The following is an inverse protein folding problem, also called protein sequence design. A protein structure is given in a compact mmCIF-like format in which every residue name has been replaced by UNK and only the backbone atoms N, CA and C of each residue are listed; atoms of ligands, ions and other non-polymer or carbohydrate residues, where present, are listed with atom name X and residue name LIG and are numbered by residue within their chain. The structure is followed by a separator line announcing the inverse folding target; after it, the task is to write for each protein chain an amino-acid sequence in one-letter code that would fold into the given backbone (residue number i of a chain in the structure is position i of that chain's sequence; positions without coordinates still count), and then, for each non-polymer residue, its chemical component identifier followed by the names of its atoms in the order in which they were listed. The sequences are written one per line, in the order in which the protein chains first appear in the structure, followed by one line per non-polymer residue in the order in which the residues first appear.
data_IF_908788768752
#
_entry.id   IF_908788768752
#
_cell.length_a   1.000
_cell.length_b   1.000
_cell.length_c   1.000
_cell.angle_alpha   90.00
_cell.angle_beta   90.00
_cell.angle_gamma   90.00
#
_symmetry.space_group_name_H-M   'P 1'
#
loop_
_entity.id
_entity.type
_entity.pdbx_description
1 polymer ?
#
# COMPACT_ATOMS: atom_id res chain seq x y z
N UNK A 1 14.40 -1.32 33.00
CA UNK A 1 14.07 -2.85 33.20
C UNK A 1 14.29 -3.45 31.67
N UNK A 2 14.76 -4.60 31.63
CA UNK A 2 14.55 -4.98 30.48
C UNK A 2 13.43 -6.32 30.34
N UNK A 3 12.62 -6.09 29.28
CA UNK A 3 11.60 -7.05 29.18
C UNK A 3 12.15 -8.08 28.54
N UNK A 4 12.43 -9.15 29.32
CA UNK A 4 13.19 -10.49 29.22
C UNK A 4 11.90 -11.00 27.49
N UNK A 5 12.88 -11.02 26.20
CA UNK A 5 12.42 -11.37 25.25
C UNK A 5 11.38 -12.67 25.65
N UNK A 6 10.29 -13.00 25.44
CA UNK A 6 9.19 -14.00 25.52
C UNK A 6 9.10 -15.15 24.76
N UNK A 7 10.12 -15.92 24.80
CA UNK A 7 9.81 -16.44 23.65
C UNK A 7 8.60 -16.69 22.71
N UNK A 8 8.04 -16.87 21.27
CA UNK A 8 7.10 -16.97 20.54
C UNK A 8 5.71 -17.43 21.16
N UNK A 9 4.91 -17.16 21.87
CA UNK A 9 3.80 -17.94 22.59
C UNK A 9 3.69 -19.71 21.78
N UNK A 10 3.74 -20.27 22.61
CA UNK A 10 3.77 -21.79 21.82
C UNK A 10 2.54 -22.33 21.05
N UNK A 11 1.63 -20.83 21.35
CA UNK A 11 0.11 -21.04 20.84
C UNK A 11 0.37 -20.25 18.96
N UNK A 12 1.53 -19.26 19.17
CA UNK A 12 1.84 -18.86 17.63
C UNK A 12 2.78 -19.97 16.50
N UNK A 13 3.22 -20.62 17.53
CA UNK A 13 4.20 -21.75 16.47
C UNK A 13 2.72 -23.28 16.32
N UNK A 14 2.23 -22.93 17.21
CA UNK A 14 1.29 -24.37 16.78
C UNK A 14 0.44 -24.05 15.75
N UNK A 15 0.10 -22.86 15.78
CA UNK A 15 -1.17 -22.13 14.60
C UNK A 15 -0.31 -21.98 13.30
N UNK A 16 0.92 -21.77 12.83
CA UNK A 16 1.87 -21.70 11.85
C UNK A 16 1.67 -23.22 11.33
N UNK A 17 2.17 -23.95 12.46
CA UNK A 17 1.93 -25.77 12.12
C UNK A 17 1.22 -25.99 12.14
N UNK A 18 -0.22 -25.73 12.35
CA UNK A 18 -1.42 -26.27 12.22
C UNK A 18 -1.64 -25.37 10.38
N UNK A 19 -1.65 -24.34 10.10
CA UNK A 19 -1.76 -23.44 8.75
C UNK A 19 -1.06 -24.29 7.52
N UNK A 20 0.42 -24.29 7.87
CA UNK A 20 1.57 -25.13 7.56
C UNK A 20 1.01 -26.35 6.77
N UNK A 21 0.52 -27.42 7.59
CA UNK A 21 -0.26 -28.67 7.38
C UNK A 21 -1.53 -29.05 6.55
N UNK A 22 -2.33 -28.06 6.26
CA UNK A 22 -3.16 -27.83 4.85
C UNK A 22 -3.19 -27.20 4.10
N UNK A 23 -3.79 -28.57 3.26
CA UNK A 23 -4.14 -28.40 1.64
C UNK A 23 -4.55 -27.54 1.11
N UNK A 24 -3.91 -26.77 -0.22
CA UNK A 24 -4.40 -25.77 -0.80
C UNK A 24 -4.50 -24.54 -0.08
N UNK A 25 -3.24 -24.52 0.44
CA UNK A 25 -2.93 -22.95 0.74
C UNK A 25 -1.01 -22.95 0.86
N UNK A 26 -1.08 -21.65 0.77
CA UNK A 26 0.16 -21.25 0.17
C UNK A 26 0.88 -21.07 1.73
N UNK A 27 2.22 -21.86 2.07
CA UNK A 27 2.77 -21.79 3.25
C UNK A 27 3.03 -20.66 3.91
N UNK A 28 2.43 -20.69 5.01
CA UNK A 28 2.94 -18.72 5.41
C UNK A 28 4.31 -18.77 5.60
N UNK A 29 4.69 -17.55 5.61
CA UNK A 29 6.50 -17.07 6.43
C UNK A 29 6.27 -16.13 7.27
N UNK A 30 7.07 -16.15 8.55
CA UNK A 30 7.00 -15.19 9.42
C UNK A 30 8.50 -14.84 10.11
N UNK A 31 8.21 -13.47 10.16
CA UNK A 31 9.58 -13.58 10.83
C UNK A 31 8.95 -12.40 12.19
N UNK A 32 9.73 -12.56 13.29
CA UNK A 32 9.16 -11.40 14.23
C UNK A 32 10.41 -11.38 15.18
N UNK A 33 11.05 -10.20 15.12
CA UNK A 33 12.48 -9.53 16.10
C UNK A 33 11.51 -8.58 16.82
N UNK A 34 12.35 -8.59 17.90
CA UNK A 34 12.70 -7.16 19.00
C UNK A 34 13.49 -5.99 18.40
N UNK A 35 13.27 -5.16 19.09
CA UNK A 35 14.43 -4.17 19.25
C UNK A 35 16.02 -4.21 19.34
N UNK A 36 16.59 -4.41 18.71
CA UNK A 36 18.25 -4.92 19.17
C UNK A 36 17.89 -6.06 17.89
N UNK A 37 17.41 -6.25 17.03
CA UNK A 37 17.70 -7.42 15.96
C UNK A 37 17.76 -8.83 16.54
N UNK A 38 17.32 -9.19 18.10
CA UNK A 38 17.18 -10.24 18.47
C UNK A 38 15.39 -10.75 17.58
N UNK A 39 15.99 -11.57 16.54
CA UNK A 39 14.71 -12.76 16.44
C UNK A 39 14.34 -13.86 17.28
N UNK A 40 13.33 -13.39 17.47
CA UNK A 40 12.44 -14.59 18.36
C UNK A 40 11.45 -15.49 17.50
N UNK A 41 10.95 -15.06 16.31
CA UNK A 41 10.51 -16.22 15.16
C UNK A 41 11.15 -15.95 13.83
N UNK A 42 11.50 -16.99 13.39
CA UNK A 42 11.80 -17.06 12.15
C UNK A 42 10.74 -18.76 11.39
N UNK A 43 10.00 -18.43 10.88
CA UNK A 43 8.93 -19.26 10.51
C UNK A 43 9.05 -19.64 8.79
N UNK A 44 9.26 -20.63 7.91
CA UNK A 44 9.42 -21.00 6.30
C UNK A 44 10.74 -20.44 5.93
N UNK A 45 10.65 -20.07 4.78
CA UNK A 45 11.97 -18.97 4.24
C UNK A 45 11.45 -18.09 3.83
N UNK A 46 11.95 -17.20 5.05
CA UNK A 46 11.45 -15.71 5.29
C UNK A 46 12.55 -14.91 4.48
N UNK A 47 13.54 -15.61 3.68
CA UNK A 47 14.54 -14.59 3.17
C UNK A 47 13.73 -14.58 1.52
N UNK A 48 12.91 -15.54 0.57
CA UNK A 48 12.12 -15.90 -0.70
C UNK A 48 11.46 -14.14 -0.47
N UNK A 49 11.67 -13.95 -2.09
CA UNK A 49 10.47 -12.63 -2.26
C UNK A 49 9.37 -12.57 -2.24
N UNK A 50 8.52 -11.54 -1.42
CA UNK A 50 7.22 -11.46 -0.97
C UNK A 50 6.53 -10.22 -2.09
N UNK A 51 5.18 -10.27 -2.41
CA UNK A 51 4.60 -9.51 -3.32
C UNK A 51 3.77 -8.65 -2.14
N UNK A 52 4.30 -7.40 -2.32
CA UNK A 52 4.00 -6.08 -0.87
C UNK A 52 2.70 -5.53 -0.98
N UNK A 53 2.19 -5.64 -2.35
CA UNK A 53 0.66 -5.30 -2.40
C UNK A 53 0.59 -3.79 -1.58
N UNK A 54 -0.70 -4.04 -0.64
CA UNK A 54 -0.71 -2.76 -0.30
C UNK A 54 0.59 -2.23 0.83
N UNK A 55 1.52 -3.11 1.17
CA UNK A 55 2.48 -2.19 2.09
C UNK A 55 3.13 -1.38 1.70
N UNK A 56 3.29 -1.26 0.22
CA UNK A 56 4.24 -0.43 -0.89
C UNK A 56 4.05 1.07 -0.26
N UNK A 57 2.69 1.04 0.03
CA UNK A 57 2.44 2.84 0.82
C UNK A 57 3.24 3.06 1.63
N UNK A 58 3.65 1.77 2.86
CA UNK A 58 4.73 2.39 3.66
C UNK A 58 5.98 2.81 3.36
N UNK A 59 6.32 1.98 2.36
CA UNK A 59 7.75 2.58 1.53
C UNK A 59 7.19 4.49 1.18
N UNK A 60 6.32 4.31 0.24
CA UNK A 60 6.15 5.54 -0.39
C UNK A 60 6.09 6.41 0.43
N UNK A 61 5.46 6.11 1.81
CA UNK A 61 5.15 7.58 2.95
C UNK A 61 6.41 7.19 3.17
N UNK A 62 7.65 6.51 3.71
CA UNK A 62 8.81 6.68 4.18
C UNK A 62 9.54 8.04 3.41
N UNK A 63 9.59 7.37 1.82
CA UNK A 63 10.24 8.42 1.07
C UNK A 63 9.51 9.83 1.09
N UNK A 64 8.53 10.05 1.30
CA UNK A 64 7.55 11.24 1.21
C UNK A 64 8.65 12.20 2.48
N UNK A 65 8.05 11.45 3.43
CA UNK A 65 8.50 11.85 4.87
C UNK A 65 9.98 12.17 4.88
N UNK A 66 11.09 11.13 3.87
CA UNK A 66 12.34 11.74 3.86
C UNK A 66 12.48 12.84 3.23
N UNK A 67 11.79 13.26 1.94
CA UNK A 67 11.80 14.21 1.54
C UNK A 67 11.42 15.39 1.79
N UNK A 68 10.09 15.15 2.59
CA UNK A 68 9.90 16.38 3.98
C UNK A 68 11.01 17.07 4.93
N UNK A 69 11.98 15.92 5.51
CA UNK A 69 13.13 16.08 6.56
C UNK A 69 13.66 16.82 5.44
N UNK A 70 13.81 16.63 4.27
CA UNK A 70 15.35 17.57 3.57
C UNK A 70 14.59 19.17 2.87
N UNK A 71 13.37 19.14 3.11
CA UNK A 71 12.75 20.49 3.31
C UNK A 71 12.25 20.17 1.50
N UNK A 72 12.30 19.37 0.55
CA UNK A 72 12.60 19.03 -0.89
C UNK A 72 10.58 19.38 -0.59
N UNK A 73 9.88 18.97 0.22
CA UNK A 73 8.39 19.14 0.02
C UNK A 73 7.90 19.44 1.32
N UNK A 74 6.61 19.92 1.64
CA UNK A 74 6.08 20.11 2.77
C UNK A 74 4.58 19.32 2.81
N UNK A 75 4.05 19.16 4.13
CA UNK A 75 2.58 18.15 4.00
C UNK A 75 1.86 19.28 3.32
N UNK A 76 1.76 20.83 3.19
CA UNK A 76 0.76 21.75 2.40
C UNK A 76 1.12 21.99 1.05
N UNK A 77 2.51 21.11 0.48
CA UNK A 77 2.76 21.35 -1.24
C UNK A 77 1.66 20.45 -1.48
N UNK A 78 0.85 21.29 -2.89
CA UNK A 78 0.05 20.81 -3.78
C UNK A 78 0.45 20.14 -4.87
N UNK A 79 -0.40 18.83 -5.16
CA UNK A 79 -0.08 18.03 -6.04
C UNK A 79 0.06 18.44 -7.78
N UNK A 80 -0.23 19.82 -7.84
CA UNK A 80 -0.40 20.35 -9.02
C UNK A 80 0.82 21.01 -9.15
N UNK A 81 1.70 21.42 -8.26
CA UNK A 81 3.00 22.39 -8.31
C UNK A 81 4.08 21.23 -8.36
N UNK A 82 3.91 19.71 -8.42
CA UNK A 82 4.89 18.90 -8.81
C UNK A 82 4.58 17.70 -9.82
N UNK A 83 3.39 17.96 -10.20
CA UNK A 83 2.63 17.33 -11.39
C UNK A 83 2.34 18.31 -12.90
N UNK A 84 2.61 17.73 -14.34
CA UNK A 84 1.60 18.40 -14.72
C UNK A 84 0.08 18.36 -14.64
N UNK A 85 -0.48 19.04 -15.29
CA UNK A 85 -1.74 19.96 -15.20
C UNK A 85 -2.37 18.52 -15.83
N UNK A 86 -2.09 17.83 -17.11
CA UNK A 86 -2.85 16.84 -17.65
C UNK A 86 -3.07 15.14 -16.58
N UNK A 87 -1.81 15.59 -15.82
CA UNK A 87 -2.03 14.21 -15.05
C UNK A 87 -3.17 14.73 -13.58
N UNK A 88 -3.06 15.99 -12.91
CA UNK A 88 -4.23 16.22 -12.04
C UNK A 88 -5.43 16.34 -12.37
N UNK A 89 -5.52 17.00 -13.04
CA UNK A 89 -6.94 17.52 -13.80
C UNK A 89 -7.85 16.51 -13.60
N UNK A 90 -9.15 16.62 -13.33
CA UNK A 90 -9.77 14.97 -13.38
C UNK A 90 -10.38 14.27 -12.08
N UNK A 91 -8.99 14.10 -11.30
CA UNK A 91 -8.30 13.16 -10.38
C UNK A 91 -9.44 13.22 -9.12
N UNK A 92 -9.99 14.53 -8.66
CA UNK A 92 -11.39 14.91 -7.70
C UNK A 92 -12.11 15.53 -7.98
N UNK A 93 -13.48 15.25 -8.88
CA UNK A 93 -14.86 15.42 -8.96
C UNK A 93 -15.83 15.23 -8.61
N UNK A 94 -16.36 16.36 -7.68
CA UNK A 94 -17.52 16.39 -7.24
C UNK A 94 -18.55 17.33 -7.58
N UNK A 95 -19.46 16.89 -7.92
CA UNK A 95 -20.84 17.63 -7.86
C UNK A 95 -20.29 18.46 -9.33
N UNK A 96 -19.78 17.99 -10.82
CA UNK A 96 -19.21 18.30 -11.81
C UNK A 96 -18.49 19.90 -10.95
N UNK A 97 -17.78 19.81 -10.34
CA UNK A 97 -16.61 20.64 -9.68
C UNK A 97 -15.16 20.09 -9.58
N UNK A 98 -13.95 20.18 -10.30
CA UNK A 98 -12.97 20.18 -10.23
C UNK A 98 -11.99 20.19 -9.17
N UNK A 99 -11.79 19.68 -7.97
CA UNK A 99 -10.70 20.00 -6.63
C UNK A 99 -9.11 19.51 -6.76
N UNK A 100 -9.33 18.67 -7.89
CA UNK A 100 -7.73 17.98 -8.34
C UNK A 100 -6.67 18.93 -7.67
N UNK A 101 -6.85 20.20 -8.26
CA UNK A 101 -5.75 20.96 -7.88
C UNK A 101 -5.40 21.49 -6.16
N UNK A 102 -6.58 21.41 -5.54
CA UNK A 102 -6.61 21.08 -4.04
C UNK A 102 -6.06 20.72 -3.57
N UNK A 103 -5.45 19.25 -3.56
CA UNK A 103 -4.78 18.19 -3.36
C UNK A 103 -3.57 18.70 -2.55
N UNK A 104 -3.58 17.99 -1.57
CA UNK A 104 -1.86 18.25 -0.86
C UNK A 104 -0.89 16.65 -0.60
N UNK A 105 -0.14 16.75 -0.63
CA UNK A 105 0.25 15.87 0.99
C UNK A 105 0.03 15.37 1.56
N UNK A 106 -0.19 16.33 2.50
CA UNK A 106 -1.17 15.99 3.76
C UNK A 106 -2.75 15.03 3.43
N UNK A 107 -3.54 15.80 2.38
CA UNK A 107 -4.49 14.96 1.79
C UNK A 107 -3.94 12.82 1.15
N UNK A 108 -3.21 13.31 0.65
CA UNK A 108 -2.53 12.15 -0.11
C UNK A 108 -2.15 11.26 1.44
N UNK A 109 -1.25 11.48 1.86
CA UNK A 109 -0.66 10.71 3.35
C UNK A 109 -1.76 10.13 4.22
N UNK A 110 -2.58 10.77 4.62
CA UNK A 110 -3.76 10.79 5.17
C UNK A 110 -5.21 10.53 4.68
N UNK A 111 -5.00 9.59 2.77
CA UNK A 111 -6.37 9.16 2.62
C UNK A 111 -7.50 9.97 2.79
N UNK A 112 -7.40 11.36 2.40
CA UNK A 112 -8.05 12.08 2.25
C UNK A 112 -8.57 12.99 1.53
N UNK A 113 -7.86 12.71 0.55
CA UNK A 113 -7.63 13.65 -1.06
C UNK A 113 -9.23 14.06 -1.83
N UNK A 114 -9.69 12.94 -1.75
CA UNK A 114 -11.29 12.62 -2.03
C UNK A 114 -10.97 11.74 -3.95
N UNK A 115 -10.15 11.09 -3.73
CA UNK A 115 -9.45 10.51 -5.05
C UNK A 115 -10.49 8.89 -5.23
N UNK A 116 -11.09 8.92 -6.09
CA UNK A 116 -11.86 7.82 -6.07
C UNK A 116 -10.98 6.28 -5.99
N UNK A 117 -11.40 5.13 -5.56
CA UNK A 117 -11.12 3.66 -5.81
C UNK A 117 -11.22 3.40 -7.42
N UNK A 118 -10.36 3.54 -7.89
CA UNK A 118 -10.53 3.19 -9.42
C UNK A 118 -10.06 1.28 -9.46
N UNK A 119 -9.67 0.71 -8.59
CA UNK A 119 -9.51 -0.58 -8.25
C UNK A 119 -10.80 -1.50 -8.11
N UNK A 120 -11.64 -0.37 -7.56
CA UNK A 120 -13.23 -1.52 -6.93
C UNK A 120 -14.11 0.21 -7.36
N UNK A 121 -14.23 0.53 -7.98
CA UNK A 121 -15.15 1.99 -8.18
C UNK A 121 -16.69 1.90 -8.18
N UNK A 122 -16.82 2.97 -7.10
CA UNK A 122 -18.33 2.78 -6.38
C UNK A 122 -19.39 2.99 -7.58
N UNK A 123 -20.05 1.50 -8.00
CA UNK A 123 -21.15 1.61 -9.18
C UNK A 123 -21.50 0.59 -9.42
N UNK A 124 -22.45 0.30 -10.34
CA UNK A 124 -22.69 -1.22 -10.80
C UNK A 124 -22.11 -0.87 -12.54
N UNK A 125 -21.87 0.08 -13.10
CA UNK A 125 -21.22 0.49 -14.78
C UNK A 125 -19.78 -0.22 -14.34
N UNK A 126 -19.39 -1.08 -15.72
CA UNK A 126 -18.48 -1.91 -16.04
C UNK A 126 -17.27 -2.66 -15.38
N UNK A 127 -16.74 -3.59 -15.82
CA UNK A 127 -15.93 -4.46 -14.94
C UNK A 127 -14.72 -3.68 -14.79
N UNK A 128 -14.72 -3.67 -13.17
CA UNK A 128 -13.79 -3.26 -12.40
C UNK A 128 -12.46 -3.43 -12.44
N UNK A 129 -11.59 -2.99 -12.79
CA UNK A 129 -10.27 -2.97 -12.60
C UNK A 129 -9.71 -4.50 -12.34
N UNK A 130 -10.16 -4.70 -11.05
CA UNK A 130 -9.63 -5.68 -10.48
C UNK A 130 -10.38 -6.87 -11.09
N UNK A 131 -11.64 -6.98 -11.46
CA UNK A 131 -12.21 -8.17 -12.39
C UNK A 131 -11.50 -8.27 -13.94
N UNK A 132 -10.85 -7.46 -14.27
CA UNK A 132 -9.81 -7.68 -15.59
C UNK A 132 -8.43 -7.75 -15.36
N UNK A 133 -7.87 -7.44 -14.28
CA UNK A 133 -6.44 -8.30 -13.63
C UNK A 133 -6.38 -9.46 -13.35
N UNK A 134 -7.79 -10.12 -12.79
CA UNK A 134 -7.97 -11.24 -12.23
C UNK A 134 -8.31 -12.69 -13.11
N UNK A 135 -8.66 -12.41 -14.67
CA UNK A 135 -8.96 -12.89 -15.67
C UNK A 135 -7.66 -12.84 -16.54
N UNK A 136 -6.81 -11.98 -17.15
CA UNK A 136 -5.69 -11.91 -17.56
C UNK A 136 -4.32 -11.17 -17.00
N UNK A 137 -3.60 -11.43 -17.00
CA UNK A 137 -2.39 -10.64 -16.44
C UNK A 137 -1.89 -9.59 -17.78
N UNK A 138 -2.21 -8.54 -17.21
CA UNK A 138 -2.01 -7.10 -18.31
C UNK A 138 -0.96 -6.18 -17.38
N UNK A 139 -0.48 -5.65 -18.16
CA UNK A 139 1.02 -4.35 -18.05
C UNK A 139 -0.48 -3.08 -18.80
N UNK A 140 0.46 -1.62 -18.00
CA UNK A 140 -0.28 -0.87 -18.30
C UNK A 140 1.06 0.64 -18.17
N UNK A 141 0.68 1.45 -18.55
CA UNK A 141 2.02 2.58 -18.69
C UNK A 141 0.99 3.58 -17.85
N UNK A 142 1.72 4.81 -17.78
CA UNK A 142 1.33 5.63 -16.50
C UNK A 142 -0.07 6.19 -16.88
N UNK A 143 -0.28 6.50 -18.64
CA UNK A 143 -1.18 7.15 -18.65
C UNK A 143 -2.71 6.57 -18.69
N UNK A 144 -2.46 5.33 -18.98
CA UNK A 144 -3.43 4.31 -18.78
C UNK A 144 -3.73 3.64 -17.84
N UNK A 145 -3.21 3.42 -16.56
CA UNK A 145 -3.36 3.51 -15.38
C UNK A 145 -4.46 5.04 -14.46
N UNK A 146 -3.75 6.21 -15.08
CA UNK A 146 -4.53 7.40 -15.03
C UNK A 146 -6.39 7.25 -15.69
N UNK A 147 -6.09 6.74 -17.01
CA UNK A 147 -7.72 6.54 -17.23
C UNK A 147 -8.68 5.91 -16.99
N UNK A 148 -8.16 4.71 -15.68
CA UNK A 148 -8.70 4.14 -15.43
C UNK A 148 -9.16 4.86 -14.29
N UNK A 149 -8.40 5.99 -13.33
CA UNK A 149 -8.95 6.98 -12.20
C UNK A 149 -10.21 7.58 -12.47
#
# INVERSE_FOLDING_TARGET
MSIAATSPSRWVQKSLAKISARHGVHKPRALVEIGEGETLLDWGDTSLPLALGGLTRLLTLAMVLRDIDRGALSLDTAIVDMLPDDLVSGLCVMGKKDHSNTITIAHLLSHRSGITDYFTPPGEKSRTLLSQITTSDRGWNLHQALEIA
#
